data_IF_811317421548
#
_entry.id   IF_811317421548
#
_cell.length_a   1.000
_cell.length_b   1.000
_cell.length_c   1.000
_cell.angle_alpha   90.00
_cell.angle_beta   90.00
_cell.angle_gamma   90.00
#
_symmetry.space_group_name_H-M   'P 1'
#
loop_
_entity.id
_entity.type
_entity.pdbx_description
1 polymer ?
#
# COMPACT_ATOMS: atom_id res chain seq x y z
N UNK A 1 -65.49 13.24 54.03
CA UNK A 1 -65.17 12.27 54.31
C UNK A 1 -63.72 12.26 54.55
N UNK A 2 -63.01 11.37 55.51
CA UNK A 2 -61.84 11.64 55.72
C UNK A 2 -60.71 10.94 54.70
N UNK A 3 -59.00 10.52 54.82
CA UNK A 3 -57.86 11.20 55.15
C UNK A 3 -56.93 11.60 54.67
N UNK A 4 -55.80 12.46 54.89
CA UNK A 4 -55.34 12.58 56.01
C UNK A 4 -53.86 11.51 56.08
N UNK A 5 -52.87 12.04 56.52
CA UNK A 5 -51.51 11.40 56.12
C UNK A 5 -50.87 10.73 55.98
N UNK A 6 -49.43 10.54 54.96
CA UNK A 6 -48.54 10.94 56.12
C UNK A 6 -46.87 10.53 55.08
N UNK A 7 -46.22 11.35 55.17
CA UNK A 7 -44.67 11.06 55.28
C UNK A 7 -44.49 9.60 55.03
N UNK A 8 -43.66 9.40 53.50
CA UNK A 8 -42.20 8.40 53.96
C UNK A 8 -41.16 9.45 53.27
N UNK A 9 -40.12 9.94 54.06
CA UNK A 9 -38.50 10.17 53.29
C UNK A 9 -37.78 9.19 53.52
N UNK A 10 -36.72 8.59 52.22
CA UNK A 10 -36.38 7.95 52.42
C UNK A 10 -35.08 8.63 51.88
N UNK A 11 -33.52 8.22 52.11
CA UNK A 11 -32.54 9.30 51.24
C UNK A 11 -31.59 8.02 50.97
N UNK A 12 -32.03 7.54 49.54
CA UNK A 12 -30.60 6.86 49.00
C UNK A 12 -30.40 8.07 47.75
N UNK A 13 -29.15 8.76 47.93
CA UNK A 13 -28.40 8.54 48.66
C UNK A 13 -27.24 6.82 48.04
N UNK A 14 -27.83 6.76 46.73
CA UNK A 14 -26.91 5.85 45.92
C UNK A 14 -25.64 6.69 45.55
N UNK A 15 -24.41 6.31 45.06
CA UNK A 15 -23.31 7.44 45.18
C UNK A 15 -22.79 7.45 43.41
N UNK A 16 -23.60 9.04 43.24
CA UNK A 16 -22.67 9.15 41.72
C UNK A 16 -21.29 9.22 41.97
N UNK A 17 -20.65 8.67 42.35
CA UNK A 17 -18.76 7.87 42.78
C UNK A 17 -18.32 6.82 41.62
N UNK A 18 -18.89 6.27 41.01
CA UNK A 18 -18.49 5.22 39.72
C UNK A 18 -18.74 5.50 38.62
N UNK A 19 -18.51 6.34 38.05
CA UNK A 19 -18.37 6.51 36.53
C UNK A 19 -16.99 6.90 36.09
N UNK A 20 -15.92 7.30 36.34
CA UNK A 20 -15.18 7.20 35.61
C UNK A 20 -14.49 6.55 34.33
N UNK A 21 -15.23 5.27 34.05
CA UNK A 21 -14.98 4.62 33.28
C UNK A 21 -15.30 5.11 32.10
N UNK A 22 -16.60 5.78 32.01
CA UNK A 22 -17.39 6.58 30.32
C UNK A 22 -16.93 7.59 30.55
N UNK A 23 -16.35 8.63 31.13
CA UNK A 23 -15.04 9.79 31.20
C UNK A 23 -14.33 9.79 30.49
N UNK A 24 -13.25 8.52 31.06
CA UNK A 24 -12.21 7.58 30.13
C UNK A 24 -12.02 7.78 29.08
N UNK A 25 -13.40 6.74 28.10
CA UNK A 25 -13.59 6.29 27.19
C UNK A 25 -14.35 7.01 26.38
N UNK A 26 -14.95 8.10 26.73
CA UNK A 26 -15.37 9.43 25.64
C UNK A 26 -13.67 9.90 26.11
N UNK A 27 -13.49 10.58 26.28
CA UNK A 27 -11.76 10.99 26.11
C UNK A 27 -11.23 10.92 25.42
N UNK A 28 -10.79 9.18 25.40
CA UNK A 28 -9.83 8.52 24.40
C UNK A 28 -10.84 8.43 23.08
N UNK A 29 -11.91 8.12 22.59
CA UNK A 29 -12.40 7.74 21.86
C UNK A 29 -12.60 9.39 20.96
N UNK A 30 -12.96 10.42 22.20
CA UNK A 30 -13.15 11.53 21.21
C UNK A 30 -11.43 12.16 20.76
N UNK A 31 -10.51 11.63 21.38
CA UNK A 31 -8.84 12.29 20.41
C UNK A 31 -8.54 11.70 19.63
N UNK A 32 -8.50 12.36 18.53
CA UNK A 32 -8.25 11.64 17.45
C UNK A 32 -6.86 10.97 17.21
N UNK A 33 -5.99 11.92 17.32
CA UNK A 33 -4.41 11.24 17.99
C UNK A 33 -3.98 10.12 18.54
N UNK A 34 -4.91 10.02 20.13
CA UNK A 34 -4.91 8.94 20.40
C UNK A 34 -5.84 7.77 19.85
N UNK A 35 -6.71 7.83 19.81
CA UNK A 35 -7.36 6.50 18.53
C UNK A 35 -6.07 6.24 17.28
N UNK A 36 -5.38 7.28 16.73
CA UNK A 36 -4.48 7.06 15.41
C UNK A 36 -3.29 5.96 16.04
N UNK A 37 -2.81 6.36 17.12
CA UNK A 37 -1.96 5.32 17.94
C UNK A 37 -2.21 4.33 18.23
N UNK A 38 -3.79 3.74 18.56
CA UNK A 38 -4.25 2.84 18.74
C UNK A 38 -4.96 2.01 17.68
N UNK A 39 -5.27 2.52 16.66
CA UNK A 39 -5.43 1.66 15.69
C UNK A 39 -4.34 1.68 14.53
N UNK A 40 -3.17 2.11 15.13
CA UNK A 40 -1.83 1.52 14.19
C UNK A 40 -1.69 0.07 14.81
N UNK A 41 -1.97 -0.50 15.87
CA UNK A 41 -1.33 -1.48 16.45
C UNK A 41 -2.52 -2.25 16.33
N UNK A 42 -3.67 -1.85 15.52
CA UNK A 42 -4.56 -2.86 15.34
C UNK A 42 -4.66 -3.62 14.03
N UNK A 43 -5.40 -4.40 13.75
CA UNK A 43 -5.19 -5.15 12.39
C UNK A 43 -6.96 -4.41 11.95
N UNK A 44 -6.46 -4.60 10.29
CA UNK A 44 -6.99 -4.10 9.45
C UNK A 44 -8.81 -4.21 10.19
N UNK A 45 -8.87 -6.07 9.99
CA UNK A 45 -10.19 -6.48 10.43
C UNK A 45 -10.35 -5.92 11.76
N UNK A 46 -9.54 -5.79 12.96
CA UNK A 46 -9.98 -4.88 14.13
C UNK A 46 -10.84 -3.64 13.82
N UNK A 47 -10.22 -2.82 13.57
CA UNK A 47 -10.61 -1.79 13.01
C UNK A 47 -11.65 -2.01 12.34
N UNK A 48 -12.15 -2.34 11.19
CA UNK A 48 -13.25 -2.86 10.34
C UNK A 48 -14.41 -3.29 11.66
N UNK A 49 -14.22 -4.32 12.33
CA UNK A 49 -14.77 -4.62 13.66
C UNK A 49 -15.41 -3.54 14.28
N UNK A 50 -14.00 -2.37 15.31
CA UNK A 50 -14.57 -1.45 16.03
C UNK A 50 -15.32 -0.46 15.15
N UNK A 51 -15.11 -0.36 13.96
CA UNK A 51 -16.21 0.99 13.21
C UNK A 51 -17.60 0.27 13.58
N UNK A 52 -18.42 -0.99 13.25
CA UNK A 52 -19.61 -1.17 13.40
C UNK A 52 -20.13 -0.87 14.92
N UNK A 53 -19.30 -0.84 16.14
CA UNK A 53 -19.69 -0.31 17.63
C UNK A 53 -20.48 1.06 17.92
N UNK A 54 -19.38 2.35 17.21
CA UNK A 54 -20.53 3.45 17.15
C UNK A 54 -20.09 4.17 16.13
N UNK A 55 -21.24 5.27 15.92
CA UNK A 55 -21.03 6.38 14.49
C UNK A 55 -19.61 6.58 14.47
N UNK A 56 -19.36 7.31 15.32
CA UNK A 56 -18.36 7.88 15.81
C UNK A 56 -16.73 6.99 15.59
N UNK A 57 -16.47 5.91 15.79
CA UNK A 57 -15.79 4.90 15.56
C UNK A 57 -15.79 4.82 13.94
N UNK A 58 -16.58 4.69 13.58
CA UNK A 58 -16.97 4.20 11.92
C UNK A 58 -16.18 5.64 11.38
N UNK A 59 -16.77 7.44 11.45
CA UNK A 59 -16.42 8.44 10.83
C UNK A 59 -14.63 8.47 11.28
N UNK A 60 -14.35 7.99 12.81
CA UNK A 60 -12.88 7.82 13.16
C UNK A 60 -12.07 6.96 12.04
N UNK A 61 -12.38 5.58 12.15
CA UNK A 61 -11.76 4.19 11.01
C UNK A 61 -11.74 4.71 9.70
N UNK A 62 -13.21 5.44 9.10
CA UNK A 62 -12.66 6.60 7.51
C UNK A 62 -11.63 7.94 7.38
N UNK A 63 -11.69 8.23 8.57
CA UNK A 63 -10.10 9.27 8.63
C UNK A 63 -9.28 8.50 9.03
N UNK A 64 -8.64 7.13 10.14
CA UNK A 64 -7.84 7.02 9.82
C UNK A 64 -7.11 5.87 8.31
N UNK A 65 -8.30 5.33 7.90
CA UNK A 65 -7.84 4.51 6.46
C UNK A 65 -7.44 5.61 5.73
N UNK A 66 -7.64 6.95 5.80
CA UNK A 66 -7.49 7.61 4.21
C UNK A 66 -5.71 8.58 4.90
N UNK A 67 -5.50 8.48 6.43
CA UNK A 67 -4.06 8.92 6.64
C UNK A 67 -2.90 7.31 6.38
N UNK A 68 -3.63 6.23 6.75
CA UNK A 68 -2.36 4.90 7.03
C UNK A 68 -2.39 4.61 5.28
N UNK A 69 -3.85 4.39 4.91
CA UNK A 69 -3.32 3.96 3.18
C UNK A 69 -2.90 4.81 2.40
N UNK A 70 -2.52 5.85 2.47
CA UNK A 70 -2.22 7.16 1.35
C UNK A 70 -1.22 6.67 0.50
N UNK A 71 -1.81 6.44 -0.73
CA UNK A 71 -0.70 5.37 -1.71
C UNK A 71 -0.20 6.72 -2.63
N UNK A 72 -0.42 8.16 -2.48
CA UNK A 72 0.32 9.01 -2.58
C UNK A 72 1.46 9.14 -2.19
N UNK A 73 1.17 9.19 -0.49
CA UNK A 73 2.67 8.88 0.00
C UNK A 73 3.53 8.34 -0.20
N UNK A 74 2.76 6.90 0.09
CA UNK A 74 3.90 5.66 0.00
C UNK A 74 5.01 5.68 -1.34
N UNK A 75 4.10 6.22 -3.08
CA UNK A 75 4.89 6.60 -4.00
C UNK A 75 5.47 7.63 -4.07
N UNK A 76 5.16 8.84 -3.29
CA UNK A 76 6.33 9.69 -3.44
C UNK A 76 7.95 9.43 -3.05
N UNK A 77 8.10 8.49 -2.15
CA UNK A 77 9.44 7.78 -2.08
C UNK A 77 10.34 7.92 -3.26
N UNK A 78 9.62 7.39 -4.59
CA UNK A 78 9.88 6.99 -5.75
C UNK A 78 9.80 8.17 -6.80
N UNK A 79 8.53 9.04 -6.82
CA UNK A 79 8.04 9.79 -7.90
C UNK A 79 7.92 11.18 -6.80
N UNK A 80 8.36 12.30 -7.82
CA UNK A 80 7.79 13.40 -7.60
C UNK A 80 6.17 13.92 -7.88
N UNK A 81 5.95 13.29 -8.82
CA UNK A 81 4.34 13.04 -9.15
C UNK A 81 3.67 11.56 -8.50
N UNK A 82 3.22 11.40 -7.62
CA UNK A 82 2.71 9.91 -7.20
C UNK A 82 1.27 10.30 -8.13
N UNK A 83 0.46 11.05 -8.58
CA UNK A 83 -0.50 11.36 -9.54
C UNK A 83 -0.15 10.63 -10.76
N UNK A 84 0.96 11.40 -11.35
CA UNK A 84 1.53 11.05 -13.21
C UNK A 84 1.63 9.36 -12.69
N UNK A 85 2.16 8.94 -12.01
CA UNK A 85 2.68 7.60 -11.93
C UNK A 85 0.98 6.80 -12.04
N UNK A 86 0.30 7.39 -11.37
CA UNK A 86 -1.09 6.57 -11.37
C UNK A 86 -1.72 6.73 -12.03
N UNK A 87 -1.43 8.20 -13.02
CA UNK A 87 -2.15 8.34 -14.36
C UNK A 87 -1.96 6.97 -15.54
N UNK A 88 -0.49 6.84 -15.38
CA UNK A 88 0.42 5.65 -16.20
C UNK A 88 -0.07 4.76 -15.73
N UNK A 89 -0.50 4.27 -14.75
CA UNK A 89 -0.95 2.53 -14.18
C UNK A 89 -2.50 2.41 -14.73
N UNK A 90 -3.50 3.58 -14.76
CA UNK A 90 -4.72 3.59 -14.75
C UNK A 90 -4.38 3.12 -16.54
N UNK A 91 -3.81 3.98 -17.28
CA UNK A 91 -3.72 3.59 -19.16
C UNK A 91 -3.09 2.59 -19.41
N UNK A 92 -1.64 2.42 -18.07
CA UNK A 92 -1.01 1.13 -19.03
C UNK A 92 -1.83 -0.37 -18.36
N UNK A 93 -2.29 -0.17 -17.59
CA UNK A 93 -2.57 -1.40 -16.91
C UNK A 93 -1.86 -2.04 -15.75
N UNK A 94 -0.91 -1.23 -15.36
CA UNK A 94 0.69 -1.23 -14.64
C UNK A 94 0.34 -1.64 -13.06
N UNK A 95 0.33 -2.93 -12.71
CA UNK A 95 0.00 -2.80 -11.37
C UNK A 95 1.59 -3.03 -10.37
N UNK A 96 1.25 -2.44 -9.09
CA UNK A 96 2.58 -2.35 -8.33
C UNK A 96 2.48 -3.37 -7.07
N UNK A 97 3.47 -4.17 -6.59
CA UNK A 97 3.02 -5.43 -6.00
C UNK A 97 4.52 -5.93 -5.32
N UNK A 98 4.65 -7.17 -4.83
CA UNK A 98 5.91 -6.87 -3.94
C UNK A 98 6.26 -6.73 -2.73
N UNK A 99 7.30 -6.11 -2.42
CA UNK A 99 7.98 -6.02 -1.12
C UNK A 99 6.93 -4.48 -1.08
N UNK A 100 6.58 -3.81 -1.84
CA UNK A 100 6.35 -2.17 -1.78
C UNK A 100 4.70 -2.36 -1.08
N UNK A 101 4.09 -3.42 -1.81
CA UNK A 101 2.50 -3.76 -1.79
C UNK A 101 2.13 -4.68 -0.32
N UNK A 102 3.24 -5.16 0.49
CA UNK A 102 3.48 -5.62 2.30
C UNK A 102 3.64 -4.47 2.35
N UNK A 103 4.45 -3.84 2.57
CA UNK A 103 4.87 -2.44 3.18
C UNK A 103 3.56 -1.47 3.23
N UNK A 104 2.70 -1.19 2.27
CA UNK A 104 1.49 -0.42 2.38
C UNK A 104 0.47 -1.21 3.39
N UNK A 105 0.17 -2.50 2.93
CA UNK A 105 -0.97 -3.11 3.84
C UNK A 105 -0.57 -2.97 5.42
N UNK A 106 0.62 -3.72 5.32
CA UNK A 106 1.26 -3.65 7.16
C UNK A 106 1.23 -2.32 7.21
N UNK A 107 1.10 -1.32 7.34
CA UNK A 107 1.80 -0.11 7.32
C UNK A 107 3.09 0.12 8.27
N UNK A 108 4.04 -0.98 7.95
CA UNK A 108 5.19 -0.33 8.11
C UNK A 108 6.57 0.03 7.11
N UNK A 109 7.58 0.02 7.38
CA UNK A 109 8.57 0.33 6.31
C UNK A 109 9.87 -0.05 6.59
N UNK A 110 10.06 -0.89 5.12
CA UNK A 110 11.38 -1.87 5.16
C UNK A 110 12.08 -1.06 4.35
N UNK A 111 13.02 -0.08 5.18
CA UNK A 111 14.88 0.04 4.40
C UNK A 111 15.11 -0.70 3.15
N UNK A 112 15.45 0.01 1.90
CA UNK A 112 15.98 -0.40 1.11
C UNK A 112 15.28 -1.34 0.21
N UNK A 113 13.52 -1.36 0.29
CA UNK A 113 12.92 -2.08 -0.58
C UNK A 113 12.34 -1.56 -1.74
N UNK A 114 12.58 -1.98 -2.97
CA UNK A 114 12.16 -1.61 -4.14
C UNK A 114 11.06 -1.69 -4.27
N UNK A 115 10.40 -1.05 -5.49
CA UNK A 115 9.16 -0.81 -6.33
C UNK A 115 8.95 -1.75 -7.21
N UNK A 116 8.14 -3.34 -6.87
CA UNK A 116 8.01 -3.98 -8.25
C UNK A 116 6.47 -3.83 -9.07
N UNK A 117 7.13 -3.50 -10.44
CA UNK A 117 5.64 -2.68 -11.40
C UNK A 117 5.43 -3.94 -12.17
N UNK A 118 4.24 -4.36 -12.49
CA UNK A 118 4.06 -5.31 -12.87
C UNK A 118 3.05 -5.17 -14.53
N UNK A 119 4.11 -4.89 -15.77
CA UNK A 119 3.41 -4.27 -17.13
C UNK A 119 2.83 -5.28 -17.71
N UNK A 120 2.03 -4.99 -18.99
CA UNK A 120 1.77 -5.68 -19.72
C UNK A 120 2.31 -5.35 -20.97
N UNK A 121 2.47 -6.73 -21.27
CA UNK A 121 3.86 -6.66 -22.49
C UNK A 121 3.76 -5.69 -23.47
N UNK A 122 2.45 -5.09 -24.17
CA UNK A 122 2.57 -3.90 -24.99
C UNK A 122 2.44 -2.46 -24.64
N UNK A 123 2.49 -2.61 -23.53
CA UNK A 123 3.12 -1.15 -22.64
C UNK A 123 4.57 -1.38 -21.53
N UNK A 124 5.35 -1.86 -22.25
CA UNK A 124 6.99 -2.26 -21.81
C UNK A 124 7.65 -0.71 -21.74
N UNK A 125 7.45 -0.37 -23.45
CA UNK A 125 8.06 0.48 -23.63
C UNK A 125 7.55 2.47 -23.26
N UNK A 126 6.02 2.16 -23.10
CA UNK A 126 5.85 3.35 -22.72
C UNK A 126 6.21 3.37 -20.65
N UNK A 127 5.95 2.52 -20.09
CA UNK A 127 6.12 2.72 -18.85
C UNK A 127 7.69 3.11 -18.68
N UNK A 128 8.62 2.45 -19.48
CA UNK A 128 9.94 2.18 -19.08
C UNK A 128 10.86 3.69 -19.40
N UNK A 129 10.03 4.35 -20.72
CA UNK A 129 10.08 5.79 -21.23
C UNK A 129 9.88 6.72 -20.04
N UNK A 130 8.81 6.07 -19.87
CA UNK A 130 7.96 7.21 -18.14
C UNK A 130 8.96 7.00 -16.91
N UNK A 131 9.77 5.63 -17.36
CA UNK A 131 10.68 5.93 -15.69
C UNK A 131 11.83 6.65 -16.04
N UNK A 132 12.56 7.06 -17.33
CA UNK A 132 13.45 7.49 -17.64
C UNK A 132 13.27 9.35 -17.57
N UNK A 133 11.66 9.27 -18.31
CA UNK A 133 11.47 10.48 -17.84
C UNK A 133 11.56 11.31 -16.54
N UNK A 134 10.95 10.19 -15.42
CA UNK A 134 10.85 10.47 -14.07
C UNK A 134 12.45 10.57 -13.25
N UNK A 135 13.43 10.64 -14.38
CA UNK A 135 14.83 10.33 -13.43
C UNK A 135 15.66 9.11 -13.42
N UNK A 136 14.80 7.72 -13.73
CA UNK A 136 15.71 7.07 -13.53
C UNK A 136 16.52 6.49 -14.63
N UNK A 137 17.92 5.84 -15.06
CA UNK A 137 18.74 4.93 -15.58
C UNK A 137 18.25 3.76 -15.42
N UNK A 138 18.22 3.08 -16.86
CA UNK A 138 17.81 2.16 -16.85
C UNK A 138 19.62 1.03 -16.51
N UNK A 139 19.58 -0.49 -15.94
CA UNK A 139 20.69 -1.10 -15.85
C UNK A 139 20.59 -2.57 -16.10
N UNK A 140 21.66 -2.84 -16.93
CA UNK A 140 20.94 -4.59 -17.01
C UNK A 140 21.29 -5.20 -15.71
N UNK A 141 20.05 -6.41 -16.05
CA UNK A 141 20.01 -7.41 -14.63
C UNK A 141 21.44 -8.15 -14.67
N UNK A 142 22.06 -8.45 -16.11
CA UNK A 142 23.24 -9.36 -15.66
C UNK A 142 23.93 -9.35 -17.09
N UNK A 143 24.96 -9.87 -17.61
CA UNK A 143 25.93 -9.84 -18.81
C UNK A 143 25.22 -10.56 -20.29
N UNK A 144 23.69 -11.16 -19.91
CA UNK A 144 23.30 -11.49 -21.05
C UNK A 144 21.79 -10.51 -21.60
N UNK A 145 21.62 -9.80 -21.11
CA UNK A 145 20.49 -9.01 -21.14
C UNK A 145 21.58 -7.26 -21.55
N UNK A 146 21.25 -7.03 -22.93
CA UNK A 146 21.31 -5.99 -23.81
C UNK A 146 21.45 -4.87 -22.47
N UNK A 147 22.91 -3.97 -22.62
CA UNK A 147 23.30 -2.72 -21.90
C UNK A 147 22.40 -1.12 -22.26
N UNK A 148 21.75 -1.62 -23.19
CA UNK A 148 20.80 -0.29 -23.88
C UNK A 148 19.52 -1.15 -24.05
N UNK A 149 18.99 -0.38 -23.49
CA UNK A 149 17.09 -0.60 -22.87
C UNK A 149 16.19 -0.91 -24.40
N UNK A 150 16.40 -0.09 -25.43
CA UNK A 150 16.20 -0.69 -26.83
C UNK A 150 16.45 -1.78 -27.46
N UNK A 151 17.92 -2.01 -27.53
CA UNK A 151 18.47 -3.48 -27.16
C UNK A 151 17.60 -4.60 -26.69
N UNK A 152 17.69 -4.40 -25.14
CA UNK A 152 17.26 -5.79 -24.28
C UNK A 152 15.76 -5.56 -24.54
N UNK A 153 14.41 -4.97 -24.76
CA UNK A 153 13.32 -4.64 -25.01
C UNK A 153 13.28 -5.67 -26.66
N UNK A 154 14.38 -5.55 -27.78
CA UNK A 154 14.13 -6.31 -28.44
C UNK A 154 14.68 -7.67 -28.59
N UNK A 155 15.59 -7.79 -27.74
CA UNK A 155 15.80 -8.92 -27.43
C UNK A 155 14.97 -9.94 -26.61
N UNK A 156 14.09 -9.29 -25.65
CA UNK A 156 13.36 -9.89 -24.74
C UNK A 156 11.95 -10.19 -25.97
N UNK A 157 11.67 -9.10 -26.59
CA UNK A 157 10.59 -9.55 -27.86
C UNK A 157 10.98 -10.62 -29.14
N UNK A 158 12.26 -10.93 -29.46
CA UNK A 158 12.18 -11.79 -30.00
C UNK A 158 12.38 -13.53 -29.43
N UNK A 159 13.22 -13.03 -28.02
CA UNK A 159 13.08 -14.31 -26.74
C UNK A 159 11.45 -15.06 -26.88
N UNK A 160 10.87 -14.39 -26.63
CA UNK A 160 9.11 -14.06 -26.15
C UNK A 160 8.43 -14.96 -27.08
N UNK A 161 8.91 -15.62 -28.49
CA UNK A 161 8.39 -16.42 -29.25
C UNK A 161 8.28 -17.74 -28.90
N UNK A 162 8.67 -17.95 -27.73
CA UNK A 162 8.45 -19.50 -27.50
C UNK A 162 7.42 -19.41 -25.64
N UNK A 163 7.04 -20.77 -25.57
CA UNK A 163 6.26 -20.83 -24.36
C UNK A 163 7.40 -21.50 -22.96
N UNK A 164 8.13 -20.75 -22.84
CA UNK A 164 9.46 -20.92 -21.78
C UNK A 164 9.94 -19.76 -21.46
N UNK A 165 9.68 -19.55 -19.88
CA UNK A 165 9.70 -18.02 -19.10
C UNK A 165 11.06 -18.53 -19.41
N UNK A 166 12.12 -17.59 -19.32
CA UNK A 166 13.91 -17.37 -19.44
C UNK A 166 13.48 -17.42 -17.55
N UNK A 167 12.37 -16.73 -16.64
CA UNK A 167 12.20 -16.63 -15.38
C UNK A 167 12.10 -17.97 -14.71
N UNK A 168 12.14 -17.56 -13.50
CA UNK A 168 11.62 -18.88 -12.70
C UNK A 168 9.90 -18.87 -11.88
N UNK A 169 9.46 -17.95 -13.09
CA UNK A 169 7.82 -17.38 -12.78
C UNK A 169 7.14 -17.57 -14.27
N UNK A 170 5.78 -18.14 -13.77
CA UNK A 170 5.16 -18.18 -14.70
C UNK A 170 4.42 -16.70 -15.69
N UNK A 171 4.59 -16.66 -16.47
CA UNK A 171 4.00 -15.44 -17.10
C UNK A 171 4.71 -14.42 -17.22
N UNK A 172 5.64 -13.97 -16.60
CA UNK A 172 6.98 -13.64 -16.56
C UNK A 172 7.56 -13.44 -18.05
N UNK A 173 8.03 -12.53 -18.85
CA UNK A 173 8.40 -12.74 -20.06
C UNK A 173 9.86 -11.62 -20.46
N UNK A 174 10.05 -10.78 -19.15
CA UNK A 174 11.01 -9.66 -19.24
C UNK A 174 11.18 -9.29 -18.08
N UNK A 175 12.23 -8.87 -17.46
CA UNK A 175 12.58 -7.68 -16.95
C UNK A 175 13.79 -7.27 -16.46
N UNK A 176 13.46 -5.78 -16.09
CA UNK A 176 14.36 -4.61 -16.77
C UNK A 176 14.75 -3.92 -14.99
N UNK A 177 15.63 -3.19 -14.86
CA UNK A 177 16.10 -2.39 -13.10
C UNK A 177 16.08 -0.68 -13.73
N UNK A 178 15.71 -0.21 -13.06
CA UNK A 178 15.73 1.04 -13.23
C UNK A 178 16.06 1.78 -11.71
N UNK A 179 17.25 2.55 -11.96
CA UNK A 179 17.75 3.49 -10.38
C UNK A 179 17.82 5.04 -10.85
N UNK A 180 17.98 5.48 -9.26
CA UNK A 180 17.91 6.76 -9.28
C UNK A 180 18.27 7.01 -8.45
N UNK A 181 19.22 8.22 -7.92
CA UNK A 181 19.72 8.85 -6.49
C UNK A 181 18.40 8.84 -5.78
N UNK A 182 18.32 8.59 -4.51
CA UNK A 182 17.55 9.09 -3.40
C UNK A 182 17.89 10.43 -2.69
N UNK A 183 16.59 11.94 -3.31
CA UNK A 183 17.04 12.95 -1.96
C UNK A 183 16.95 12.70 -1.29
N UNK A 184 17.79 13.49 -0.36
CA UNK A 184 18.31 13.91 0.70
C UNK A 184 18.40 12.87 1.81
N UNK A 185 19.21 11.92 1.13
CA UNK A 185 19.83 10.40 1.75
C UNK A 185 21.23 10.47 1.96
N UNK A 186 21.75 10.78 2.84
CA UNK A 186 23.41 11.04 3.47
C UNK A 186 23.97 9.87 3.13
N UNK A 187 23.71 8.71 2.60
CA UNK A 187 24.75 7.41 2.06
C UNK A 187 24.89 7.03 0.72
N UNK A 188 24.31 7.89 -0.50
CA UNK A 188 24.15 8.01 -1.49
C UNK A 188 23.22 6.36 -1.79
N UNK A 189 21.81 6.27 -1.32
CA UNK A 189 21.00 5.37 -1.45
C UNK A 189 20.48 5.32 -2.98
N UNK A 190 20.44 4.47 -3.29
CA UNK A 190 19.80 4.32 -4.87
C UNK A 190 18.40 3.48 -4.55
N UNK A 191 17.32 4.66 -5.17
CA UNK A 191 16.14 4.09 -5.41
C UNK A 191 16.17 3.30 -6.82
N UNK A 192 15.00 2.06 -6.33
CA UNK A 192 15.32 1.09 -7.72
C UNK A 192 13.62 0.66 -8.14
N UNK A 193 13.10 0.85 -9.29
CA UNK A 193 12.00 0.73 -9.60
C UNK A 193 12.12 -0.94 -10.56
N UNK A 194 11.32 -1.69 -10.46
CA UNK A 194 11.74 -3.20 -11.37
C UNK A 194 10.29 -2.99 -12.41
N UNK A 195 10.74 -2.95 -13.75
CA UNK A 195 9.57 -3.33 -14.71
C UNK A 195 9.32 -4.98 -14.65
N UNK A 196 8.65 -5.95 -14.70
CA UNK A 196 8.10 -7.50 -14.49
C UNK A 196 6.98 -7.42 -15.62
N UNK A 197 7.46 -7.70 -16.90
CA UNK A 197 6.75 -7.83 -18.27
C UNK A 197 6.05 -9.27 -17.81
N UNK A 198 4.20 -8.65 -18.02
CA UNK A 198 3.66 -9.70 -18.43
C UNK A 198 3.04 -9.94 -19.57
N UNK A 199 3.34 -11.43 -20.28
CA UNK A 199 2.99 -12.20 -21.36
C UNK A 199 1.71 -11.66 -21.67
N UNK A 200 0.75 -12.12 -21.16
CA UNK A 200 -0.71 -11.81 -20.69
C UNK A 200 -1.56 -10.97 -20.03
N UNK A 201 -1.42 -10.94 -18.92
CA UNK A 201 -1.38 -9.68 -17.77
C UNK A 201 -1.12 -9.37 -16.39
N UNK A 202 -0.48 -8.38 -16.03
CA UNK A 202 0.03 -8.62 -14.54
C UNK A 202 -0.87 -9.18 -13.25
N UNK A 203 -1.76 -9.53 -13.60
CA UNK A 203 -2.68 -10.26 -12.79
C UNK A 203 -2.33 -11.72 -12.40
N UNK A 204 -1.75 -12.53 -13.81
CA UNK A 204 -1.52 -13.28 -13.63
C UNK A 204 -0.41 -13.74 -12.84
N UNK A 205 0.22 -13.11 -12.72
CA UNK A 205 1.66 -13.45 -12.51
C UNK A 205 1.32 -13.22 -11.01
N UNK A 206 0.63 -11.97 -10.47
CA UNK A 206 0.35 -11.51 -9.03
C UNK A 206 -0.68 -12.92 -8.57
N UNK A 207 -1.07 -13.85 -9.19
CA UNK A 207 -1.81 -14.90 -8.89
C UNK A 207 -1.50 -15.80 -8.67
N UNK A 208 -0.32 -16.14 -9.68
CA UNK A 208 0.71 -17.05 -9.52
C UNK A 208 1.97 -17.05 -8.53
N UNK A 209 1.75 -16.67 -7.70
CA UNK A 209 2.77 -16.27 -6.81
C UNK A 209 2.22 -17.34 -5.40
N UNK A 210 3.07 -18.56 -5.17
CA UNK A 210 2.82 -19.67 -3.84
C UNK A 210 2.67 -18.38 -2.53
N UNK A 211 2.94 -17.35 -2.66
CA UNK A 211 2.44 -16.64 -1.12
C UNK A 211 1.64 -16.55 -1.18
N UNK A 212 0.33 -16.89 0.16
CA UNK A 212 -0.84 -16.55 0.34
C UNK A 212 -1.09 -14.95 1.31
N UNK A 213 0.59 -14.38 1.05
CA UNK A 213 0.52 -12.61 1.93
C UNK A 213 0.32 -11.60 0.79
N UNK A 214 1.03 -12.84 -0.80
CA UNK A 214 1.22 -11.00 -1.74
C UNK A 214 0.23 -10.42 -2.66
N UNK A 215 -0.83 -11.32 -2.21
CA UNK A 215 -1.92 -10.48 -3.17
C UNK A 215 -2.71 -9.63 -2.45
N UNK A 216 -1.97 -8.17 -2.59
CA UNK A 216 -2.38 -6.66 -1.92
C UNK A 216 -2.38 -5.62 -3.49
N UNK A 217 -2.94 -4.97 -3.54
CA UNK A 217 -3.30 -4.64 -4.96
C UNK A 217 -3.93 -3.03 -4.16
N UNK A 218 -2.75 -2.14 -5.41
CA UNK A 218 -2.85 -0.72 -4.87
C UNK A 218 -3.77 -0.12 -6.21
N UNK A 219 -4.49 0.93 -6.39
CA UNK A 219 -4.90 1.81 -7.57
C UNK A 219 -4.94 2.94 -7.19
#
# INVERSE_FOLDING_TARGET
MADICSVFSVMDVDNDEDRPSAALSEQVLGNPDILDIILAFASPATIIRLSWTCRHLLASKDAYFRRAYNVNRHLSRFFADPLAFRALQARTSTLVSGSSALQFLDRSYYAGSDLDTYVPYAHTRDVAHWLQSAGYAYESANEVQAADLEAAVVQMERESGGDKSIYNMRGVTGVFNFYKRANNVVNDARLKVQIIVALHCPMEIVLNFHCSTSIYFIR
#
